data_IF_909026472966
#
_entry.id   IF_909026472966
#
_cell.length_a   1.000
_cell.length_b   1.000
_cell.length_c   1.000
_cell.angle_alpha   90.00
_cell.angle_beta   90.00
_cell.angle_gamma   90.00
#
_symmetry.space_group_name_H-M   'P 1'
#
loop_
_entity.id
_entity.type
_entity.pdbx_description
1 polymer ?
#
# COMPACT_ATOMS: atom_id res chain seq x y z
N UNK A 1 6.54 -12.46 -0.65
CA UNK A 1 6.42 -11.63 0.85
C UNK A 1 7.78 -10.25 0.43
N UNK A 2 7.39 -9.51 0.99
CA UNK A 2 7.76 -8.26 0.34
C UNK A 2 9.45 -7.84 0.60
N UNK A 3 9.47 -7.39 -0.31
CA UNK A 3 11.13 -7.10 -0.75
C UNK A 3 11.71 -6.39 0.13
N UNK A 4 11.37 -5.17 1.04
CA UNK A 4 11.64 -4.26 1.36
C UNK A 4 11.31 -4.34 3.15
N UNK A 5 12.36 -3.86 3.96
CA UNK A 5 12.66 -4.04 5.32
C UNK A 5 11.60 -2.77 5.68
N UNK A 6 10.34 -3.80 6.79
CA UNK A 6 9.41 -2.82 7.53
C UNK A 6 9.16 -3.08 8.81
N UNK A 7 8.50 -2.83 9.92
CA UNK A 7 7.86 -3.23 11.11
C UNK A 7 6.76 -2.25 11.57
N UNK A 8 6.08 -3.35 11.68
CA UNK A 8 4.55 -2.60 12.54
C UNK A 8 4.19 -1.87 13.83
N UNK A 9 4.17 -0.90 13.90
CA UNK A 9 4.21 -0.19 14.55
C UNK A 9 2.34 -0.05 14.98
N UNK A 10 1.70 -0.35 16.53
CA UNK A 10 0.39 -0.63 16.84
C UNK A 10 0.07 0.91 17.45
N UNK A 11 -0.30 1.92 17.29
CA UNK A 11 -1.04 2.69 17.83
C UNK A 11 -2.19 2.87 18.57
N UNK A 12 -2.51 2.30 19.46
CA UNK A 12 -3.12 1.66 20.48
C UNK A 12 -4.39 3.08 20.79
N UNK A 13 -3.84 4.50 20.93
CA UNK A 13 -4.38 5.33 20.97
C UNK A 13 -5.77 5.70 20.12
N UNK A 14 -5.38 5.64 18.79
CA UNK A 14 -5.75 6.32 17.32
C UNK A 14 -6.15 4.17 16.81
N UNK A 15 -6.27 3.34 17.57
CA UNK A 15 -6.58 2.34 16.94
C UNK A 15 -6.07 2.24 15.47
N UNK A 16 -5.09 2.09 15.15
CA UNK A 16 -4.24 2.13 13.64
C UNK A 16 -3.14 1.09 14.00
N UNK A 17 -3.00 0.70 12.65
CA UNK A 17 -1.57 0.11 12.56
C UNK A 17 -0.87 0.72 11.56
N UNK A 18 0.60 0.87 11.79
CA UNK A 18 1.87 1.54 10.87
C UNK A 18 2.49 0.38 10.19
N UNK A 19 2.86 0.60 9.04
CA UNK A 19 3.57 -0.31 8.35
C UNK A 19 5.44 0.77 7.97
N UNK A 20 6.11 0.70 9.15
CA UNK A 20 7.18 1.76 9.64
C UNK A 20 8.23 1.17 8.36
N UNK A 21 9.04 2.27 7.32
CA UNK A 21 9.99 1.84 6.48
C UNK A 21 11.25 2.79 6.92
N UNK A 22 11.29 3.07 8.18
CA UNK A 22 12.43 4.24 8.71
C UNK A 22 13.80 3.53 8.39
N UNK A 23 13.95 1.93 8.85
CA UNK A 23 15.16 1.28 8.29
C UNK A 23 15.26 0.75 7.03
N UNK A 24 14.37 1.15 6.00
CA UNK A 24 14.60 0.77 4.74
C UNK A 24 15.66 1.44 4.05
N UNK A 25 16.76 0.98 3.26
CA UNK A 25 17.75 1.67 2.77
C UNK A 25 18.13 1.90 1.26
N UNK A 26 17.34 0.49 0.60
CA UNK A 26 17.48 0.89 -0.67
C UNK A 26 16.59 1.63 -1.53
N UNK A 27 15.70 2.27 -0.81
CA UNK A 27 14.67 3.32 -1.32
C UNK A 27 15.29 5.00 -0.75
N UNK A 28 14.98 5.93 -1.90
CA UNK A 28 14.97 6.88 -1.10
C UNK A 28 13.40 7.93 -0.36
N UNK A 29 13.47 8.22 0.09
CA UNK A 29 12.33 8.41 0.98
C UNK A 29 11.35 7.18 1.19
N UNK A 30 12.24 6.13 1.81
CA UNK A 30 11.26 5.03 1.80
C UNK A 30 9.88 5.22 3.17
N UNK A 31 9.81 5.73 3.84
CA UNK A 31 9.12 6.18 4.71
C UNK A 31 7.85 6.84 4.06
N UNK A 32 7.99 7.58 3.43
CA UNK A 32 6.31 7.56 2.48
C UNK A 32 5.27 6.59 2.20
N UNK A 33 5.85 5.50 1.87
CA UNK A 33 5.35 4.41 1.51
C UNK A 33 4.23 3.94 2.31
N UNK A 34 4.48 4.56 3.87
CA UNK A 34 3.32 4.08 4.87
C UNK A 34 2.27 5.65 4.67
N UNK A 35 2.55 6.80 3.59
CA UNK A 35 1.67 7.86 4.02
C UNK A 35 0.30 7.41 3.67
N UNK A 36 0.34 6.98 2.19
CA UNK A 36 -1.33 6.90 1.76
C UNK A 36 -1.76 5.57 2.54
N UNK A 37 -1.39 5.02 3.18
CA UNK A 37 -1.90 3.88 4.03
C UNK A 37 -2.74 4.35 5.18
N UNK A 38 -4.32 4.06 4.49
CA UNK A 38 -5.41 4.45 5.86
C UNK A 38 -5.20 5.86 5.37
N UNK A 39 -4.50 6.86 4.48
CA UNK A 39 -5.08 8.17 4.34
C UNK A 39 -5.84 8.59 2.89
N UNK A 40 -4.90 7.83 1.77
CA UNK A 40 -5.76 7.80 0.51
C UNK A 40 -6.25 6.58 0.25
N UNK A 41 -5.29 5.05 0.53
CA UNK A 41 -5.61 4.04 0.28
C UNK A 41 -6.22 3.74 1.85
N UNK A 42 -7.58 3.04 1.50
CA UNK A 42 -8.61 2.78 2.74
C UNK A 42 -8.31 1.33 3.06
N UNK A 43 -7.89 0.58 4.52
CA UNK A 43 -8.31 -0.95 4.78
C UNK A 43 -9.25 -1.51 4.80
N UNK A 44 -10.76 -0.44 4.04
CA UNK A 44 -12.16 -0.85 4.07
C UNK A 44 -12.11 -1.38 3.13
N UNK A 45 -12.76 -3.10 3.57
CA UNK A 45 -12.84 -3.80 2.30
C UNK A 45 -13.23 -3.50 1.04
N UNK A 46 -14.57 -2.85 0.92
CA UNK A 46 -15.16 -2.11 -0.02
C UNK A 46 -14.59 -1.25 -1.19
N UNK A 47 -14.00 -0.42 -0.28
CA UNK A 47 -13.13 0.78 -1.18
C UNK A 47 -11.86 0.18 -1.30
N UNK A 48 -10.90 -0.54 -0.70
CA UNK A 48 -10.03 -1.55 -1.41
C UNK A 48 -10.10 -2.02 -2.49
N UNK A 49 -11.25 -2.69 -2.67
CA UNK A 49 -11.31 -3.42 -3.73
C UNK A 49 -10.80 -2.95 -5.00
N UNK A 50 -11.83 -1.75 -4.87
CA UNK A 50 -11.04 -1.04 -6.36
C UNK A 50 -10.16 -0.96 -6.46
N UNK A 51 -9.40 -0.23 -5.48
CA UNK A 51 -7.61 0.22 -5.85
C UNK A 51 -7.12 -1.56 -5.96
N UNK A 52 -7.15 -2.15 -5.57
CA UNK A 52 -6.71 -3.47 -5.89
C UNK A 52 -6.83 -3.84 -7.06
N UNK A 53 -8.23 -3.80 -7.39
CA UNK A 53 -8.13 -4.25 -9.32
C UNK A 53 -7.83 -2.92 -10.32
N UNK A 54 -7.79 -1.90 -9.58
CA UNK A 54 -6.98 -1.32 -10.74
C UNK A 54 -5.52 -1.38 -10.73
N UNK A 55 -4.98 -1.98 -9.68
CA UNK A 55 -3.36 -1.98 -9.87
C UNK A 55 -3.33 -3.33 -10.28
N UNK A 56 -4.23 -4.08 -10.44
CA UNK A 56 -4.33 -5.55 -11.20
C UNK A 56 -4.13 -5.60 -12.40
N UNK A 57 -5.38 -4.61 -12.73
CA UNK A 57 -5.46 -4.35 -14.07
C UNK A 57 -4.32 -3.72 -14.73
N UNK A 58 -3.24 -2.42 -14.07
CA UNK A 58 -2.33 -2.14 -14.23
C UNK A 58 -1.19 -3.22 -14.46
N UNK A 59 -0.66 -3.95 -13.58
CA UNK A 59 0.80 -5.09 -13.60
C UNK A 59 0.00 -5.77 -15.09
N UNK A 60 -1.23 -6.35 -15.18
CA UNK A 60 -1.77 -7.27 -16.57
C UNK A 60 -1.48 -6.32 -17.88
N UNK A 61 -1.17 -4.88 -17.90
CA UNK A 61 -1.18 -3.70 -18.81
C UNK A 61 -2.62 -3.94 -19.43
N UNK A 62 -3.62 -3.97 -18.96
CA UNK A 62 -4.86 -3.22 -19.12
C UNK A 62 -4.83 -2.12 -19.60
N UNK A 63 -4.90 -1.76 -18.29
CA UNK A 63 -4.06 -0.01 -18.44
C UNK A 63 -2.64 0.63 -18.02
N UNK A 64 -2.48 1.59 -19.05
CA UNK A 64 -1.20 2.24 -18.54
C UNK A 64 -0.55 2.68 -17.79
N UNK A 65 -1.62 3.70 -16.68
CA UNK A 65 -1.39 4.20 -15.84
C UNK A 65 -2.49 4.19 -14.56
N UNK A 66 -1.99 4.70 -13.54
CA UNK A 66 -3.44 4.42 -12.28
C UNK A 66 -2.52 5.78 -11.26
N UNK A 67 -3.35 6.63 -11.05
CA UNK A 67 -3.14 7.71 -10.35
C UNK A 67 -4.34 7.94 -9.35
N UNK A 68 -3.66 7.97 -8.18
CA UNK A 68 -4.61 7.93 -7.22
C UNK A 68 -3.99 8.97 -5.50
N UNK A 69 -4.85 8.71 -4.40
CA UNK A 69 -4.09 10.10 -3.67
C UNK A 69 -5.14 11.24 -3.40
N UNK A 70 -4.46 12.31 -3.12
CA UNK A 70 -4.98 13.63 -3.08
C UNK A 70 -5.16 14.21 -1.53
N UNK A 71 -4.90 13.28 -0.67
CA UNK A 71 -5.07 13.65 0.78
C UNK A 71 -3.91 13.99 1.55
N UNK A 72 -2.66 12.43 1.39
CA UNK A 72 -1.56 12.51 2.34
C UNK A 72 -0.63 12.53 1.16
N UNK A 73 -0.61 11.92 -0.07
CA UNK A 73 0.39 11.42 -1.03
C UNK A 73 -0.04 11.64 -2.63
N UNK A 74 0.88 12.01 -3.93
CA UNK A 74 0.09 11.91 -4.60
C UNK A 74 0.98 10.22 -5.05
N UNK A 75 -0.05 9.44 -5.62
CA UNK A 75 0.39 8.01 -6.08
C UNK A 75 0.20 8.32 -7.68
N UNK A 76 1.40 7.87 -7.95
CA UNK A 76 1.25 7.61 -9.56
C UNK A 76 2.27 6.35 -10.18
N UNK A 77 1.12 5.30 -10.69
CA UNK A 77 1.56 3.77 -10.72
C UNK A 77 1.36 3.91 -12.60
N UNK A 78 2.91 2.83 -12.83
CA UNK A 78 3.24 2.48 -13.91
C UNK A 78 2.92 1.08 -13.86
N UNK A 79 3.18 0.17 -15.12
CA UNK A 79 3.08 -1.35 -14.98
C UNK A 79 4.19 -1.85 -13.73
N UNK A 80 5.43 -1.08 -14.04
CA UNK A 80 6.88 -1.53 -13.65
C UNK A 80 7.22 -0.76 -12.13
N UNK A 81 6.65 0.64 -11.97
CA UNK A 81 7.24 1.24 -10.67
C UNK A 81 5.75 2.03 -10.47
N UNK A 82 6.19 2.64 -9.07
CA UNK A 82 5.04 3.35 -8.48
C UNK A 82 5.85 4.82 -7.89
N UNK A 83 5.65 5.65 -8.25
CA UNK A 83 5.90 6.97 -6.98
C UNK A 83 4.80 7.39 -6.40
N UNK A 84 5.72 7.72 -5.34
CA UNK A 84 4.62 8.63 -4.51
C UNK A 84 5.61 9.69 -3.79
N UNK A 85 4.87 11.04 -4.06
CA UNK A 85 5.17 12.39 -4.25
C UNK A 85 4.56 12.86 -2.76
N UNK A 86 4.70 13.85 -2.07
CA UNK A 86 4.13 14.82 -1.28
C UNK A 86 3.27 16.01 -2.16
N UNK A 87 2.72 16.01 -2.41
CA UNK A 87 1.60 16.99 -2.43
C UNK A 87 1.21 18.16 -2.44
N UNK A 88 2.44 18.57 -1.33
CA UNK A 88 2.26 20.28 -0.56
C UNK A 88 3.63 20.49 -0.71
N UNK A 89 4.75 19.76 -1.37
CA UNK A 89 6.27 20.43 -1.69
C UNK A 89 6.17 21.81 -1.84
N UNK A 90 7.06 22.32 -1.20
CA UNK A 90 7.44 23.90 -1.47
C UNK A 90 8.62 24.35 -1.88
N UNK A 91 9.16 24.34 -3.36
CA UNK A 91 10.36 24.46 -4.07
C UNK A 91 10.90 26.05 -3.36
N UNK A 92 10.43 26.86 -2.67
CA UNK A 92 10.62 27.98 -1.72
C UNK A 92 11.26 27.73 -0.89
N UNK A 93 10.57 27.27 0.07
CA UNK A 93 10.71 26.69 1.68
C UNK A 93 11.71 25.03 1.89
N UNK A 94 11.57 24.19 0.71
CA UNK A 94 12.14 22.56 1.26
C UNK A 94 13.00 22.77 -0.13
N UNK A 95 14.21 21.88 0.90
CA UNK A 95 15.40 21.60 -0.27
C UNK A 95 15.18 21.21 -1.21
N UNK A 96 14.54 19.74 -0.91
CA UNK A 96 14.72 18.87 -1.78
C UNK A 96 12.95 18.15 -2.13
N UNK A 97 12.61 17.84 -3.13
CA UNK A 97 11.67 17.65 -3.56
C UNK A 97 11.43 15.78 -2.89
N UNK A 98 10.42 15.59 -1.67
CA UNK A 98 10.26 13.81 -1.62
C UNK A 98 9.67 13.06 -2.33
N UNK A 99 10.48 12.24 -3.09
CA UNK A 99 9.60 11.30 -4.03
C UNK A 99 9.89 10.04 -3.92
N UNK A 100 9.62 9.26 -3.05
CA UNK A 100 9.46 7.62 -3.11
C UNK A 100 9.38 6.76 -4.45
N UNK A 101 10.29 5.50 -4.81
CA UNK A 101 9.91 5.15 -6.06
C UNK A 101 10.25 3.66 -6.02
N UNK A 102 9.15 2.56 -6.23
CA UNK A 102 9.66 1.70 -5.76
C UNK A 102 8.53 0.89 -7.12
N UNK A 103 8.82 -0.82 -7.17
CA UNK A 103 8.18 -1.46 -7.78
C UNK A 103 7.14 -1.41 -7.88
N UNK A 104 5.62 -1.33 -8.79
CA UNK A 104 4.31 -1.53 -8.57
C UNK A 104 3.92 -2.74 -8.01
N UNK A 105 4.19 -4.07 -8.56
CA UNK A 105 3.92 -5.10 -7.87
C UNK A 105 4.26 -5.08 -6.21
N UNK A 106 5.61 -4.62 -5.84
CA UNK A 106 6.51 -4.27 -3.94
C UNK A 106 5.12 -3.69 -3.46
N UNK A 107 4.89 -2.02 -4.12
CA UNK A 107 3.73 -1.90 -3.22
C UNK A 107 2.21 -2.14 -3.25
N UNK A 108 1.38 -2.67 -4.50
CA UNK A 108 0.98 -3.82 -4.03
C UNK A 108 0.41 -4.86 -3.33
N UNK A 109 1.49 -5.59 -3.00
CA UNK A 109 2.07 -6.60 -1.33
C UNK A 109 1.99 -5.60 -0.23
N UNK A 110 2.29 -4.38 -0.20
CA UNK A 110 2.36 -3.68 0.57
C UNK A 110 1.24 -3.71 1.21
N UNK A 111 0.32 -2.68 0.27
CA UNK A 111 -0.93 -2.38 0.52
C UNK A 111 -1.66 -3.32 0.82
N UNK A 112 -1.61 -4.62 0.86
CA UNK A 112 -2.24 -6.10 0.86
C UNK A 112 -1.63 -6.51 2.55
N UNK A 113 -0.40 -6.48 2.64
CA UNK A 113 0.28 -6.97 4.04
C UNK A 113 -0.42 -5.92 5.10
N UNK A 114 -0.56 -4.55 4.45
CA UNK A 114 -1.03 -3.48 5.41
C UNK A 114 -2.60 -3.50 5.96
N UNK A 115 -3.11 -3.89 5.38
CA UNK A 115 -4.84 -4.18 5.14
C UNK A 115 -5.39 -5.59 5.72
N UNK A 116 -4.23 -6.85 5.63
CA UNK A 116 -4.64 -7.52 6.26
C UNK A 116 -3.87 -7.15 8.06
N UNK A 117 -2.97 -7.09 8.40
CA UNK A 117 -2.97 -6.41 9.66
C UNK A 117 -3.73 -5.89 10.44
N UNK A 118 -4.07 -4.62 9.50
CA UNK A 118 -4.95 -3.82 10.04
C UNK A 118 -6.65 -4.49 10.29
N UNK A 119 -6.94 -5.62 9.28
CA UNK A 119 -8.17 -5.94 9.83
C UNK A 119 -8.35 -6.95 10.82
N UNK A 120 -7.49 -8.08 11.28
CA UNK A 120 -6.07 -8.36 12.08
C UNK A 120 -6.24 -8.04 13.80
N UNK A 121 -5.83 -6.93 13.62
CA UNK A 121 -5.70 -5.96 14.68
C UNK A 121 -6.83 -5.56 14.92
N UNK A 122 -7.82 -4.36 14.35
CA UNK A 122 -8.83 -4.18 14.11
C UNK A 122 -10.18 -5.24 14.56
N UNK A 123 -9.94 -6.18 14.70
CA UNK A 123 -11.07 -7.80 15.24
C UNK A 123 -10.63 -8.11 16.47
N UNK A 124 -9.41 -7.68 16.82
CA UNK A 124 -8.80 -8.38 17.96
C UNK A 124 -9.21 -7.58 19.03
N UNK A 125 -8.98 -5.88 18.85
CA UNK A 125 -10.11 -5.07 19.59
C UNK A 125 -11.61 -4.65 19.14
N UNK A 126 -12.24 -5.47 18.59
CA UNK A 126 -13.72 -5.27 18.46
C UNK A 126 -14.17 -4.42 18.08
N UNK A 127 -13.27 -3.78 17.06
CA UNK A 127 -13.87 -2.66 16.70
C UNK A 127 -14.32 -3.21 14.46
N UNK A 128 -14.27 -4.09 14.88
CA UNK A 128 -15.46 -4.92 13.53
C UNK A 128 -15.09 -6.15 14.07
N UNK A 129 -16.50 -6.48 13.36
CA UNK A 129 -16.86 -8.36 13.81
C UNK A 129 -15.72 -8.84 13.10
N UNK A 130 -15.83 -10.11 13.99
CA UNK A 130 -14.76 -11.02 13.52
C UNK A 130 -15.16 -11.96 12.33
N UNK A 131 -16.48 -12.23 11.44
CA UNK A 131 -16.83 -12.38 10.78
C UNK A 131 -16.18 -11.57 9.41
N UNK A 132 -16.54 -10.48 9.31
CA UNK A 132 -15.94 -9.39 8.53
C UNK A 132 -14.85 -9.32 8.44
N UNK A 133 -13.69 -9.65 9.42
CA UNK A 133 -12.41 -9.46 9.76
C UNK A 133 -12.26 -10.68 8.24
N UNK A 134 -12.86 -11.93 9.03
CA UNK A 134 -12.26 -13.07 8.16
C UNK A 134 -12.52 -13.35 6.80
N UNK A 135 -13.58 -12.05 6.30
CA UNK A 135 -13.99 -12.05 5.23
C UNK A 135 -12.99 -11.43 4.37
N UNK A 136 -12.67 -10.01 4.81
CA UNK A 136 -11.40 -9.39 4.33
C UNK A 136 -10.21 -10.10 4.97
N UNK A 137 -9.67 -10.66 5.32
CA UNK A 137 -8.46 -11.49 5.46
C UNK A 137 -7.86 -12.26 4.54
N UNK A 138 -9.35 -13.86 4.26
CA UNK A 138 -9.36 -14.26 3.35
C UNK A 138 -9.18 -13.85 1.91
N UNK A 139 -9.84 -12.56 1.85
CA UNK A 139 -9.83 -11.63 0.40
C UNK A 139 -8.46 -11.67 0.17
N UNK A 140 -8.07 -11.05 0.77
CA UNK A 140 -6.81 -10.65 0.54
C UNK A 140 -5.87 -11.73 0.65
N UNK A 141 -5.63 -12.84 1.08
CA UNK A 141 -5.10 -13.71 0.64
C UNK A 141 -5.13 -14.37 -0.48
N UNK A 142 -6.57 -14.63 -0.67
CA UNK A 142 -6.53 -14.65 -2.80
C UNK A 142 -5.91 -13.67 -3.23
N UNK A 143 -5.88 -12.46 -3.03
CA UNK A 143 -5.34 -11.36 -4.19
C UNK A 143 -3.87 -11.45 -3.72
N UNK A 144 -3.07 -11.77 -2.42
CA UNK A 144 -1.82 -11.85 -2.88
C UNK A 144 -1.11 -13.39 -3.47
N UNK A 145 -2.15 -14.44 -4.00
CA UNK A 145 -1.52 -15.61 -5.01
C UNK A 145 -1.80 -14.59 -6.24
N UNK A 146 -2.88 -14.13 -6.46
CA UNK A 146 -2.97 -13.21 -7.87
C UNK A 146 -1.79 -12.62 -8.40
N UNK A 147 -1.60 -11.91 -7.02
CA UNK A 147 -0.33 -10.70 -7.56
C UNK A 147 1.06 -11.51 -7.57
N UNK A 148 1.25 -12.66 -6.98
CA UNK A 148 2.60 -13.10 -6.99
C UNK A 148 2.37 -14.20 -8.33
N UNK A 149 1.25 -14.45 -8.96
CA UNK A 149 1.34 -15.44 -10.06
C UNK A 149 1.54 -14.03 -10.87
N UNK A 150 1.14 -13.27 -11.00
CA UNK A 150 1.34 -12.06 -12.27
C UNK A 150 2.86 -11.89 -12.78
N UNK A 151 3.94 -11.54 -11.17
CA UNK A 151 4.82 -11.61 -10.72
C UNK A 151 5.78 -12.78 -11.14
N UNK A 152 5.28 -13.87 -11.15
CA UNK A 152 6.02 -15.00 -11.74
C UNK A 152 5.71 -14.94 -12.95
N UNK A 153 4.81 -14.85 -13.67
CA UNK A 153 4.59 -15.10 -15.27
C UNK A 153 5.22 -13.59 -15.99
N UNK A 154 5.96 -12.43 -14.82
CA UNK A 154 6.43 -11.33 -15.69
C UNK A 154 7.83 -11.60 -15.47
N UNK A 155 8.73 -12.40 -15.15
CA UNK A 155 10.05 -12.78 -14.80
C UNK A 155 10.65 -14.28 -15.96
N UNK A 156 9.66 -14.12 -17.34
CA UNK A 156 10.22 -14.93 -18.27
C UNK A 156 10.32 -13.92 -19.10
#
# INVERSE_FOLDING_TARGET
MIKYNYEFKYIEEFNVVVMDFDEEKSLEFANMINDPLGSDIPWRLRDLKNDINNFIDLLRGNISEYRHGGNASSIISYRDFTIIEDPFYDEEEDEFEPICKLETVEFVKIILVWAYETHKYKSERGEIAQEDAKMAMNWIEQKMEEVNSIEDSNQI
#
